data_IF_579085532395
#
_entry.id   IF_579085532395
#
_cell.length_a   1.000
_cell.length_b   1.000
_cell.length_c   1.000
_cell.angle_alpha   90.00
_cell.angle_beta   90.00
_cell.angle_gamma   90.00
#
_symmetry.space_group_name_H-M   'P 1'
#
loop_
_entity.id
_entity.type
_entity.pdbx_description
1 polymer ?
#
# COMPACT_ATOMS: atom_id res chain seq x y z
N UNK A 1 -25.67 17.18 -2.94
CA UNK A 1 -24.56 16.66 -3.70
C UNK A 1 -23.22 17.08 -2.58
N UNK A 2 -23.66 16.65 -1.29
CA UNK A 2 -22.96 16.05 -0.08
C UNK A 2 -23.73 15.43 0.79
N UNK A 3 -24.73 15.15 0.56
CA UNK A 3 -25.81 14.19 1.10
C UNK A 3 -25.71 12.66 1.16
N UNK A 4 -25.00 12.10 0.44
CA UNK A 4 -24.82 11.14 -0.25
C UNK A 4 -23.65 10.99 1.02
N UNK A 5 -22.20 11.57 1.00
CA UNK A 5 -21.13 11.02 1.74
C UNK A 5 -22.11 11.54 3.33
N UNK A 6 -22.60 12.52 3.94
CA UNK A 6 -22.90 12.75 5.12
C UNK A 6 -23.79 11.45 4.85
N UNK A 7 -24.58 10.54 4.19
CA UNK A 7 -25.40 9.03 4.37
C UNK A 7 -24.72 8.45 4.53
N UNK A 8 -23.27 7.84 4.21
CA UNK A 8 -22.60 7.00 4.33
C UNK A 8 -21.55 6.56 6.00
N UNK A 9 -21.83 8.13 6.40
CA UNK A 9 -21.56 8.48 7.84
C UNK A 9 -22.58 8.14 8.85
N UNK A 10 -23.88 8.24 8.45
CA UNK A 10 -25.23 7.79 8.99
C UNK A 10 -25.40 6.41 9.66
N UNK A 11 -25.45 6.36 10.92
CA UNK A 11 -25.58 5.02 11.20
C UNK A 11 -26.87 4.13 10.25
N UNK A 12 -26.21 2.83 9.87
CA UNK A 12 -27.58 1.89 9.28
C UNK A 12 -28.02 1.28 10.07
N UNK A 13 -27.35 0.30 10.86
CA UNK A 13 -27.74 -0.59 11.85
C UNK A 13 -26.67 -1.19 12.81
N UNK A 14 -27.68 -0.98 14.22
CA UNK A 14 -26.56 -1.17 15.60
C UNK A 14 -26.19 -2.57 15.78
N UNK A 15 -25.41 -2.97 15.90
CA UNK A 15 -24.71 -4.39 16.28
C UNK A 15 -23.94 -4.44 17.89
N UNK A 16 -24.18 -4.85 18.94
CA UNK A 16 -23.89 -5.13 19.93
C UNK A 16 -23.50 -3.79 20.61
N UNK A 17 -24.22 -2.90 20.73
CA UNK A 17 -24.50 -1.66 21.10
C UNK A 17 -23.24 -0.38 20.52
N UNK A 18 -23.00 -0.42 18.86
CA UNK A 18 -21.91 0.32 18.57
C UNK A 18 -22.72 0.31 16.82
N UNK A 19 -22.74 1.31 16.43
CA UNK A 19 -23.64 1.90 15.30
C UNK A 19 -22.80 1.71 14.17
N UNK A 20 -23.41 1.47 13.46
CA UNK A 20 -21.87 0.82 11.96
C UNK A 20 -23.02 1.86 10.81
N UNK A 21 -21.88 2.58 10.18
CA UNK A 21 -22.46 2.81 8.78
C UNK A 21 -21.54 2.87 8.18
N UNK A 22 -22.05 3.08 7.04
CA UNK A 22 -21.82 3.00 5.32
C UNK A 22 -20.40 2.86 5.06
N UNK A 23 -19.22 4.33 5.81
CA UNK A 23 -18.41 4.76 6.00
C UNK A 23 -17.81 2.88 6.06
N UNK A 24 -17.98 2.72 7.94
CA UNK A 24 -17.30 1.94 8.07
C UNK A 24 -17.43 0.56 7.57
N UNK A 25 -18.68 -0.23 7.43
CA UNK A 25 -18.46 -1.08 5.96
C UNK A 25 -17.64 -0.97 5.17
N UNK A 26 -17.28 -0.25 4.31
CA UNK A 26 -15.90 0.64 3.43
C UNK A 26 -14.87 -0.11 3.92
N UNK A 27 -14.45 0.65 5.06
CA UNK A 27 -13.10 0.68 5.59
C UNK A 27 -13.14 -0.92 6.27
N UNK A 28 -14.38 -1.59 6.83
CA UNK A 28 -13.67 -3.05 7.36
C UNK A 28 -13.44 -4.02 6.12
N UNK A 29 -14.38 -3.62 4.90
CA UNK A 29 -14.54 -4.59 3.96
C UNK A 29 -12.91 -4.50 3.19
N UNK A 30 -12.91 -3.25 2.92
CA UNK A 30 -11.66 -2.80 2.25
C UNK A 30 -10.31 -2.92 2.88
N UNK A 31 -10.09 -2.93 4.42
CA UNK A 31 -9.16 -4.02 5.55
C UNK A 31 -8.62 -5.15 5.15
N UNK A 32 -9.94 -5.82 5.52
CA UNK A 32 -10.15 -7.31 5.11
C UNK A 32 -9.39 -7.94 3.72
N UNK A 33 -9.80 -6.88 2.62
CA UNK A 33 -9.28 -7.02 1.24
C UNK A 33 -7.85 -6.80 1.30
N UNK A 34 -7.09 -6.31 1.93
CA UNK A 34 -6.02 -5.75 2.13
C UNK A 34 -5.17 -6.54 2.86
N UNK A 35 -5.73 -7.58 4.03
CA UNK A 35 -5.12 -7.89 4.73
C UNK A 35 -5.30 -9.62 4.08
N UNK A 36 -6.30 -10.23 3.59
CA UNK A 36 -5.81 -11.39 2.75
C UNK A 36 -4.89 -11.23 1.39
N UNK A 37 -5.33 -10.21 1.02
CA UNK A 37 -4.21 -10.05 -0.31
C UNK A 37 -2.59 -9.93 0.23
N UNK A 38 -2.56 -9.44 1.07
CA UNK A 38 -0.94 -8.94 1.44
C UNK A 38 -0.22 -10.36 1.86
N UNK A 39 -1.15 -11.25 2.94
CA UNK A 39 -0.66 -12.29 3.73
C UNK A 39 -0.63 -13.05 2.79
N UNK A 40 -1.80 -13.78 1.65
CA UNK A 40 -1.77 -14.27 0.52
C UNK A 40 -0.26 -13.70 -0.41
N UNK A 41 0.11 -12.76 -0.58
CA UNK A 41 1.00 -12.47 -1.68
C UNK A 41 2.83 -12.79 -0.97
N UNK A 42 2.41 -12.19 0.30
CA UNK A 42 3.77 -12.60 1.07
C UNK A 42 3.96 -14.24 0.98
N UNK A 43 2.78 -15.11 1.88
CA UNK A 43 3.05 -16.36 1.35
C UNK A 43 3.15 -17.08 0.33
N UNK A 44 2.75 -16.72 -1.02
CA UNK A 44 3.32 -16.85 -1.46
C UNK A 44 4.71 -17.00 -2.63
N UNK A 45 5.24 -16.00 -2.22
CA UNK A 45 6.30 -15.36 -1.76
C UNK A 45 7.53 -16.30 -1.17
N UNK A 46 7.06 -16.34 0.09
CA UNK A 46 7.89 -17.56 0.83
C UNK A 46 7.95 -18.91 0.84
N UNK A 47 6.63 -19.14 0.47
CA UNK A 47 7.05 -21.17 -0.31
C UNK A 47 7.39 -21.17 -1.64
N UNK A 48 7.18 -19.78 -2.69
CA UNK A 48 8.08 -20.24 -3.65
C UNK A 48 9.57 -20.30 -4.25
N UNK A 49 10.17 -20.26 -2.79
CA UNK A 49 11.67 -20.63 -2.78
C UNK A 49 12.11 -22.41 -2.94
N UNK A 50 11.03 -23.01 -1.95
CA UNK A 50 10.62 -24.44 -2.35
C UNK A 50 9.90 -25.01 -3.43
N UNK A 51 10.34 -25.19 -4.76
CA UNK A 51 10.08 -26.11 -5.95
C UNK A 51 8.31 -25.53 -5.66
N UNK A 52 8.33 -24.83 -7.48
CA UNK A 52 7.20 -25.88 -8.47
C UNK A 52 7.22 -24.23 -9.61
N UNK A 53 8.10 -24.83 -10.75
CA UNK A 53 7.54 -23.98 -11.94
C UNK A 53 6.11 -24.28 -12.50
N UNK A 54 5.14 -23.75 -11.58
CA UNK A 54 3.85 -23.06 -12.07
C UNK A 54 4.32 -22.05 -13.07
N UNK A 55 3.22 -22.12 -14.22
CA UNK A 55 3.81 -20.69 -15.29
C UNK A 55 2.69 -19.71 -14.28
N UNK A 56 3.54 -19.02 -13.59
CA UNK A 56 3.20 -18.06 -12.88
C UNK A 56 2.29 -16.66 -13.86
N UNK A 57 1.30 -17.06 -14.12
CA UNK A 57 -0.07 -15.63 -14.48
C UNK A 57 0.73 -14.63 -14.27
N UNK A 58 1.45 -13.89 -15.59
CA UNK A 58 1.49 -12.36 -15.03
C UNK A 58 0.50 -11.38 -14.67
N UNK A 59 0.35 -11.04 -13.89
CA UNK A 59 -0.85 -10.59 -13.88
C UNK A 59 -0.95 -9.52 -14.78
N UNK A 60 -1.79 -9.10 -15.64
CA UNK A 60 -2.32 -7.80 -16.63
C UNK A 60 -2.19 -6.81 -16.05
N UNK A 61 -1.72 -5.92 -16.94
CA UNK A 61 -1.87 -4.61 -16.50
C UNK A 61 -2.88 -3.92 -16.01
N UNK A 62 -3.79 -4.30 -16.66
CA UNK A 62 -5.44 -4.30 -15.93
C UNK A 62 -5.62 -4.66 -15.15
N UNK A 63 -5.20 -5.85 -14.18
CA UNK A 63 -5.34 -6.35 -12.96
C UNK A 63 -4.70 -5.69 -12.02
N UNK A 64 -3.83 -5.13 -11.87
CA UNK A 64 -2.84 -4.20 -11.46
C UNK A 64 -3.73 -2.59 -11.30
N UNK A 65 -3.99 -2.33 -12.65
CA UNK A 65 -4.43 -0.79 -12.57
C UNK A 65 -5.95 -0.90 -11.41
N UNK A 66 -7.02 -1.79 -11.76
CA UNK A 66 -7.74 -2.18 -11.22
C UNK A 66 -7.72 -2.27 -9.46
N UNK A 67 -6.86 -2.98 -9.14
CA UNK A 67 -6.36 -3.15 -8.19
C UNK A 67 -6.16 -1.79 -7.26
N UNK A 68 -5.14 -1.39 -7.92
CA UNK A 68 -4.65 0.26 -7.39
C UNK A 68 -5.76 0.96 -7.25
N UNK A 69 -6.88 1.40 -8.31
CA UNK A 69 -7.80 2.26 -8.31
C UNK A 69 -8.69 2.17 -7.26
N UNK A 70 -9.24 0.55 -7.06
CA UNK A 70 -10.13 0.05 -5.95
C UNK A 70 -8.84 0.57 -4.65
N UNK A 71 -7.86 0.31 -4.45
CA UNK A 71 -7.12 0.24 -2.98
C UNK A 71 -7.82 2.07 -2.84
N UNK A 72 -7.26 3.15 -4.02
CA UNK A 72 -7.20 4.30 -3.59
C UNK A 72 -9.03 5.02 -3.66
N UNK A 73 -9.43 3.96 -4.08
CA UNK A 73 -10.86 4.50 -3.65
C UNK A 73 -11.20 4.28 -2.45
N UNK A 74 -11.23 3.22 -1.60
CA UNK A 74 -11.47 2.81 0.02
C UNK A 74 -10.40 4.22 0.63
N UNK A 75 -9.31 4.15 0.30
CA UNK A 75 -8.28 5.14 1.01
C UNK A 75 -8.64 6.58 0.81
N UNK A 76 -8.90 6.84 -0.07
CA UNK A 76 -9.61 8.32 -0.33
C UNK A 76 -10.91 8.39 0.00
N UNK A 77 -11.57 7.61 0.16
CA UNK A 77 -13.25 8.40 0.88
C UNK A 77 -12.46 8.43 2.34
N UNK A 78 -11.71 7.67 2.89
CA UNK A 78 -11.46 8.59 4.62
C UNK A 78 -10.58 9.88 4.31
N UNK A 79 -9.78 10.21 3.43
CA UNK A 79 -9.07 11.65 3.27
C UNK A 79 -10.53 12.44 2.86
N UNK A 80 -10.88 12.52 2.13
CA UNK A 80 -12.20 12.95 1.41
C UNK A 80 -13.27 13.16 2.77
N UNK A 81 -13.29 12.22 3.80
CA UNK A 81 -14.25 12.45 4.51
C UNK A 81 -13.77 13.22 5.47
N UNK A 82 -12.61 13.36 5.99
CA UNK A 82 -12.00 13.73 6.81
C UNK A 82 -11.84 15.44 6.07
N UNK A 83 -11.66 15.63 4.88
CA UNK A 83 -11.20 16.65 4.53
C UNK A 83 -12.60 18.05 4.26
N UNK A 84 -14.00 16.84 4.07
CA UNK A 84 -15.24 17.13 4.46
C UNK A 84 -15.74 17.98 5.67
N UNK A 85 -15.16 17.26 6.49
CA UNK A 85 -14.89 18.35 8.07
C UNK A 85 -14.29 19.06 8.38
N UNK A 86 -13.54 19.61 7.23
CA UNK A 86 -12.33 20.74 7.65
C UNK A 86 -12.24 21.80 6.55
N UNK A 87 -13.15 21.47 5.11
CA UNK A 87 -12.97 22.53 4.14
C UNK A 87 -14.27 22.87 3.40
N UNK A 88 -14.81 24.11 3.49
CA UNK A 88 -15.97 24.62 3.07
C UNK A 88 -16.39 24.44 1.72
N UNK A 89 -15.16 24.41 0.90
CA UNK A 89 -14.72 24.64 -0.83
C UNK A 89 -14.48 23.23 -1.30
N UNK A 90 -15.62 22.46 -1.76
CA UNK A 90 -15.88 21.21 -2.12
C UNK A 90 -15.07 20.92 -3.69
N UNK A 91 -14.86 22.21 -3.99
CA UNK A 91 -14.67 22.42 -5.37
C UNK A 91 -12.66 22.10 -5.19
N UNK A 92 -12.49 22.34 -4.35
CA UNK A 92 -11.21 22.28 -3.50
C UNK A 92 -10.66 20.87 -3.61
N UNK A 93 -11.44 19.93 -2.74
CA UNK A 93 -11.30 18.69 -2.57
C UNK A 93 -11.05 18.03 -3.48
N UNK A 94 -12.41 18.35 -4.30
CA UNK A 94 -12.28 17.54 -6.02
C UNK A 94 -11.59 17.55 -6.64
N UNK A 95 -10.48 18.91 -7.00
CA UNK A 95 -9.53 19.50 -7.17
C UNK A 95 -8.09 18.71 -7.17
N UNK A 96 -8.27 18.37 -5.56
CA UNK A 96 -6.83 17.92 -5.41
C UNK A 96 -7.06 16.17 -4.89
N UNK A 97 -8.25 15.43 -4.97
CA UNK A 97 -8.23 13.95 -5.52
C UNK A 97 -7.88 14.07 -6.90
N UNK A 98 -8.65 14.53 -7.67
CA UNK A 98 -8.32 14.58 -9.52
C UNK A 98 -6.85 14.77 -9.62
N UNK A 99 -5.94 15.56 -8.83
CA UNK A 99 -4.77 16.07 -9.53
C UNK A 99 -3.66 14.62 -8.38
N UNK A 100 -4.23 14.02 -7.16
CA UNK A 100 -3.48 13.06 -6.91
C UNK A 100 -3.48 11.75 -7.58
N UNK A 101 -4.86 11.67 -8.07
CA UNK A 101 -5.58 10.40 -8.93
C UNK A 101 -4.43 10.74 -10.46
N UNK A 102 -4.40 11.74 -10.84
CA UNK A 102 -3.31 12.41 -12.54
C UNK A 102 -2.00 11.74 -11.88
N UNK A 103 -1.56 12.43 -10.88
CA UNK A 103 -0.25 11.76 -10.36
C UNK A 103 0.02 9.96 -9.90
N UNK A 104 -0.92 9.50 -9.83
CA UNK A 104 -1.01 7.79 -9.26
C UNK A 104 -0.71 7.05 -10.50
N UNK A 105 -1.14 8.00 -11.98
CA UNK A 105 -0.98 7.37 -13.20
C UNK A 105 0.09 7.42 -13.90
N UNK A 106 0.54 9.13 -13.25
CA UNK A 106 2.09 8.74 -14.45
C UNK A 106 2.97 8.31 -13.35
N UNK A 107 2.56 7.60 -12.24
CA UNK A 107 4.25 7.62 -11.29
C UNK A 107 3.95 5.98 -11.04
N UNK A 108 2.87 5.15 -11.85
CA UNK A 108 2.32 3.79 -11.50
C UNK A 108 3.29 2.79 -12.35
N UNK A 109 3.63 3.49 -13.72
CA UNK A 109 4.73 2.21 -13.95
C UNK A 109 6.21 2.21 -13.69
N UNK A 110 6.58 3.93 -13.45
CA UNK A 110 7.68 3.32 -12.67
C UNK A 110 8.18 3.09 -11.26
N UNK A 111 6.90 3.63 -10.69
CA UNK A 111 6.88 2.90 -9.25
C UNK A 111 6.60 1.30 -9.45
N UNK A 112 5.84 0.39 -9.92
CA UNK A 112 5.73 -0.90 -10.70
C UNK A 112 7.12 -1.44 -10.74
N UNK A 113 8.33 -0.51 -11.41
CA UNK A 113 9.39 -1.64 -12.20
C UNK A 113 10.07 -1.43 -11.15
N UNK A 114 10.47 -0.66 -10.25
CA UNK A 114 11.11 -0.24 -9.12
C UNK A 114 10.86 -1.66 -8.10
N UNK A 115 9.68 -1.42 -7.70
CA UNK A 115 9.22 -2.60 -6.61
C UNK A 115 9.67 -3.72 -7.04
N UNK A 116 9.42 -4.11 -8.46
CA UNK A 116 10.16 -5.45 -9.27
C UNK A 116 11.09 -6.09 -9.03
N UNK A 117 12.09 -4.93 -9.41
CA UNK A 117 13.70 -4.98 -9.33
C UNK A 117 14.32 -5.65 -7.96
N UNK A 118 13.50 -4.33 -6.61
CA UNK A 118 13.46 -4.79 -5.30
C UNK A 118 13.00 -5.72 -4.83
N UNK A 119 13.30 -6.99 -4.19
CA UNK A 119 12.36 -8.01 -3.59
C UNK A 119 12.37 -7.66 -2.01
N UNK A 120 13.38 -6.91 -1.20
CA UNK A 120 13.41 -6.34 -0.13
C UNK A 120 12.21 -4.99 -0.45
N UNK A 121 12.46 -4.40 -1.34
CA UNK A 121 11.29 -3.26 -1.67
C UNK A 121 9.50 -3.63 -1.46
N UNK A 122 9.87 -4.63 -2.32
CA UNK A 122 8.19 -5.34 -2.49
C UNK A 122 7.87 -6.19 -1.55
N UNK A 123 8.51 -6.69 -0.41
CA UNK A 123 7.84 -7.20 0.79
C UNK A 123 7.60 -6.02 1.69
N UNK A 124 8.37 -4.82 1.54
CA UNK A 124 8.45 -3.65 2.09
C UNK A 124 6.80 -2.98 1.88
N UNK A 125 6.56 -2.96 0.67
CA UNK A 125 5.27 -2.34 0.31
C UNK A 125 3.87 -3.62 0.58
N UNK A 126 4.34 -5.03 0.76
CA UNK A 126 3.14 -5.56 1.24
C UNK A 126 2.60 -5.76 2.67
N UNK A 127 4.19 -5.51 3.54
CA UNK A 127 3.81 -5.04 4.71
C UNK A 127 3.30 -3.75 4.93
N UNK A 128 3.30 -2.57 4.47
CA UNK A 128 2.64 -1.21 3.95
C UNK A 128 0.98 -1.80 4.03
N UNK A 129 0.80 -2.38 2.83
CA UNK A 129 -0.36 -2.95 2.24
C UNK A 129 -1.26 -3.82 3.83
N UNK A 130 -0.74 -4.55 4.15
CA UNK A 130 -0.77 -5.35 5.73
C UNK A 130 -1.08 -3.97 6.93
N UNK A 131 -0.15 -3.23 7.08
CA UNK A 131 -0.54 -2.39 8.10
C UNK A 131 -2.07 -1.63 7.51
N UNK A 132 -1.83 -0.71 6.61
CA UNK A 132 -2.79 -0.33 6.60
C UNK A 132 -4.08 -0.95 6.43
N UNK A 133 -4.09 -2.03 5.94
CA UNK A 133 -5.42 -3.09 6.20
C UNK A 133 -5.78 -2.91 7.88
N UNK A 134 -4.99 -3.32 8.59
CA UNK A 134 -5.28 -3.49 10.12
C UNK A 134 -5.66 -1.68 10.55
N UNK A 135 -5.35 -0.84 10.05
CA UNK A 135 -5.08 0.18 10.03
C UNK A 135 -6.89 0.91 9.82
N UNK A 136 -7.36 0.13 8.44
CA UNK A 136 -8.61 0.59 8.04
C UNK A 136 -9.52 -0.08 8.90
N UNK A 137 -9.65 -1.39 9.44
CA UNK A 137 -10.10 -2.30 10.12
C UNK A 137 -10.34 -1.37 11.52
N UNK A 138 -9.04 -1.28 12.39
CA UNK A 138 -9.72 -1.15 13.77
C UNK A 138 -10.48 0.75 13.15
N UNK A 139 -10.43 1.50 12.25
CA UNK A 139 -10.49 3.01 11.91
C UNK A 139 -12.53 2.67 11.97
N UNK A 140 -12.84 1.61 10.76
CA UNK A 140 -14.32 1.47 10.93
C UNK A 140 -14.75 0.59 11.82
N UNK A 141 -13.85 0.31 12.87
CA UNK A 141 -14.24 -0.27 14.49
C UNK A 141 -14.20 0.68 15.65
N UNK A 142 -14.39 1.84 15.12
CA UNK A 142 -14.45 3.24 15.85
C UNK A 142 -12.83 3.24 16.92
N UNK A 143 -12.14 2.38 16.97
CA UNK A 143 -10.90 2.66 17.38
C UNK A 143 -9.64 3.09 16.51
N UNK A 144 -9.55 4.53 16.55
CA UNK A 144 -8.68 5.47 16.08
C UNK A 144 -7.39 5.48 16.64
N UNK A 145 -6.56 4.88 15.48
CA UNK A 145 -5.21 4.89 15.60
C UNK A 145 -4.51 5.77 15.01
N UNK A 146 -3.79 6.82 15.50
CA UNK A 146 -3.17 8.19 15.38
C UNK A 146 -2.56 7.97 14.08
N UNK A 147 -2.74 8.97 12.81
CA UNK A 147 -2.55 8.22 11.64
C UNK A 147 -0.53 8.94 11.64
N UNK A 148 -0.42 9.74 12.98
CA UNK A 148 1.50 9.64 12.96
C UNK A 148 2.09 8.43 13.30
N UNK A 149 1.55 7.53 14.05
CA UNK A 149 2.28 6.52 14.33
C UNK A 149 2.49 5.43 12.89
N UNK A 150 1.25 5.48 12.25
CA UNK A 150 1.30 4.78 10.50
C UNK A 150 2.05 5.88 10.08
N UNK A 151 2.36 6.81 9.40
CA UNK A 151 3.72 7.39 9.13
C UNK A 151 4.36 7.41 9.30
N UNK A 152 4.62 7.64 10.67
CA UNK A 152 5.76 7.23 11.41
C UNK A 152 6.78 6.19 11.03
N UNK A 153 5.76 4.95 11.33
CA UNK A 153 6.42 3.23 10.96
C UNK A 153 6.75 3.29 9.37
N UNK A 154 5.56 4.36 8.40
CA UNK A 154 6.27 3.62 7.16
C UNK A 154 7.90 4.73 7.08
N UNK A 155 7.75 5.55 7.24
CA UNK A 155 8.89 6.42 7.03
C UNK A 155 9.89 6.05 7.88
N UNK A 156 9.84 5.14 8.62
CA UNK A 156 11.05 4.68 9.10
C UNK A 156 11.36 3.28 8.93
N UNK A 157 10.46 2.69 8.28
CA UNK A 157 10.95 1.15 7.64
C UNK A 157 11.41 1.81 5.57
N UNK A 158 10.99 2.50 5.59
CA UNK A 158 11.39 3.05 4.28
C UNK A 158 13.03 3.49 4.47
N UNK A 159 13.16 4.18 5.60
CA UNK A 159 14.58 4.98 5.80
C UNK A 159 15.74 3.49 6.52
N UNK A 160 14.82 2.19 6.52
CA UNK A 160 15.91 1.29 7.30
C UNK A 160 16.16 0.92 5.46
N UNK A 161 15.58 0.47 4.89
CA UNK A 161 15.42 -0.16 3.80
C UNK A 161 16.18 0.73 2.87
N UNK A 162 16.10 1.96 2.65
CA UNK A 162 17.14 2.91 2.24
C UNK A 162 18.76 2.62 2.24
N UNK A 163 18.94 2.73 4.01
CA UNK A 163 20.15 2.19 4.62
C UNK A 163 20.55 1.14 3.83
N UNK A 164 20.01 -0.30 3.69
CA UNK A 164 20.04 -1.80 3.64
C UNK A 164 20.51 -1.65 2.48
N UNK A 165 19.93 -0.88 1.55
CA UNK A 165 19.91 -1.23 -0.20
C UNK A 165 21.59 -0.52 -0.84
N UNK A 166 21.51 0.48 -0.20
CA UNK A 166 23.01 1.23 0.01
C UNK A 166 24.28 0.56 0.38
N UNK A 167 23.99 -0.26 1.73
CA UNK A 167 25.17 -1.21 2.48
C UNK A 167 25.55 -2.38 1.17
N UNK A 168 24.35 -2.98 0.66
CA UNK A 168 24.13 -4.17 -0.45
C UNK A 168 24.92 -3.72 -1.33
N UNK A 169 24.66 -2.65 -2.19
CA UNK A 169 25.58 -2.03 -3.30
C UNK A 169 26.72 -2.15 -3.06
N UNK A 170 27.62 -1.38 -1.71
CA UNK A 170 29.17 -1.16 -1.31
C UNK A 170 29.41 -2.44 -1.39
N UNK A 171 28.93 -3.55 -0.87
CA UNK A 171 29.27 -5.47 -1.46
C UNK A 171 29.53 -5.85 -2.37
N UNK A 172 28.78 -5.40 -3.12
CA UNK A 172 28.50 -6.10 -4.80
C UNK A 172 30.19 -5.38 -5.65
N UNK A 173 30.62 -3.80 -5.04
CA UNK A 173 31.67 -3.41 -5.91
C UNK A 173 33.20 -3.60 -4.98
N UNK A 174 32.98 -5.00 -3.99
CA UNK A 174 34.14 -5.18 -3.43
C UNK A 174 34.92 -6.25 -4.01
N UNK A 175 34.36 -6.69 -5.28
CA UNK A 175 35.18 -7.69 -5.72
C UNK A 175 35.49 -7.31 -7.23
N UNK A 176 37.25 -7.04 -6.93
CA UNK A 176 37.83 -7.00 -8.36
C UNK A 176 39.22 -8.11 -8.08
N UNK A 177 38.83 -9.30 -8.05
CA UNK A 177 40.12 -10.11 -7.93
C UNK A 177 40.59 -10.22 -9.53
N UNK A 178 42.00 -9.12 -9.15
CA UNK A 178 42.61 -9.29 -10.27
C UNK A 178 43.23 -10.93 -10.81
N UNK A 179 43.16 -11.41 -11.72
CA UNK A 179 43.90 -12.75 -12.00
C UNK A 179 45.27 -11.95 -12.87
N UNK A 180 46.12 -11.74 -12.17
CA UNK A 180 47.59 -11.90 -12.56
C UNK A 180 47.86 -12.84 -13.48
N UNK A 181 47.85 -12.95 -14.38
CA UNK A 181 48.46 -14.48 -15.29
C UNK A 181 50.27 -13.16 -15.44
N UNK A 182 50.98 -14.35 -14.43
CA UNK A 182 52.10 -14.29 -14.53
C UNK A 182 52.56 -15.52 -15.63
N UNK A 183 52.52 -16.10 -16.48
CA UNK A 183 53.54 -17.06 -17.48
C UNK A 183 54.85 -16.56 -17.09
N UNK A 184 55.64 -17.45 -16.59
CA UNK A 184 57.24 -17.31 -16.77
C UNK A 184 57.49 -19.17 -15.83
N UNK A 185 57.97 -19.77 -16.37
CA UNK A 185 58.30 -20.29 -17.70
C UNK A 185 58.40 -21.74 -17.54
#
# INVERSE_FOLDING_TARGET
SLSWIVRLTAPLFTVLGQEISGRDLVLIVGGLFLLGKSTREIHDRLEGEEGETSARVRPTLRAVLIQIVLLDIVFSLDSVITAVGMVDEIGVMIAAVVVAVGFMFVFAKPISDFVEQHPTVKVLALSFLLLIGVALIAEGLDQHIPKGYIYFAMAFSVGVELLNLRVKRKKQEAVKLRHQYSAEG
#
